data_IF_395770675507
#
_entry.id   IF_395770675507
#
_cell.length_a   1.000
_cell.length_b   1.000
_cell.length_c   1.000
_cell.angle_alpha   90.00
_cell.angle_beta   90.00
_cell.angle_gamma   90.00
#
_symmetry.space_group_name_H-M   'P 1'
#
loop_
_entity.id
_entity.type
_entity.pdbx_description
1 polymer ?
#
# COMPACT_ATOMS: atom_id res chain seq x y z
N UNK A 1 -14.65 -31.44 49.48
CA UNK A 1 -14.78 -29.79 49.09
C UNK A 1 -13.67 -29.26 47.77
N UNK A 2 -13.42 -29.65 46.71
CA UNK A 2 -12.58 -29.76 45.72
C UNK A 2 -13.24 -28.27 45.00
N UNK A 3 -12.37 -27.04 44.98
CA UNK A 3 -13.03 -26.03 44.27
C UNK A 3 -12.10 -26.12 43.42
N UNK A 4 -13.12 -26.81 41.97
CA UNK A 4 -12.97 -26.69 40.71
C UNK A 4 -12.72 -25.17 40.03
N UNK A 5 -11.07 -24.95 39.79
CA UNK A 5 -10.77 -23.75 39.29
C UNK A 5 -10.90 -23.78 37.99
N UNK A 6 -11.88 -23.47 37.12
CA UNK A 6 -11.80 -23.41 35.87
C UNK A 6 -11.23 -22.02 35.43
N UNK A 7 -10.39 -22.10 35.42
CA UNK A 7 -9.61 -20.60 34.51
C UNK A 7 -10.37 -20.51 33.30
N UNK A 8 -11.15 -19.66 33.31
CA UNK A 8 -11.67 -19.08 31.67
C UNK A 8 -10.43 -18.60 31.13
N UNK A 9 -9.53 -19.57 30.12
CA UNK A 9 -8.61 -19.26 29.84
C UNK A 9 -8.73 -18.61 28.42
N UNK A 10 -9.09 -17.87 28.04
CA UNK A 10 -9.09 -16.96 26.73
C UNK A 10 -8.08 -16.95 25.97
N UNK A 11 -7.93 -17.03 24.88
CA UNK A 11 -7.15 -17.64 24.12
C UNK A 11 -6.09 -16.82 23.91
N UNK A 12 -4.48 -16.38 23.82
CA UNK A 12 -3.74 -15.57 24.15
C UNK A 12 -3.90 -14.74 22.77
N UNK A 13 -3.78 -13.57 22.69
CA UNK A 13 -4.09 -12.67 21.73
C UNK A 13 -2.95 -12.69 20.59
N UNK A 14 -3.60 -13.25 19.16
CA UNK A 14 -2.66 -14.06 18.22
C UNK A 14 -2.64 -15.50 17.78
N UNK A 15 -3.13 -16.15 19.43
CA UNK A 15 -3.31 -17.53 18.67
C UNK A 15 -4.14 -18.00 17.84
N UNK A 16 -4.70 -17.25 17.01
CA UNK A 16 -5.73 -17.78 15.72
C UNK A 16 -4.99 -16.98 14.74
N UNK A 17 -4.18 -16.15 15.00
CA UNK A 17 -3.09 -15.69 13.51
C UNK A 17 -2.51 -17.01 13.81
N UNK A 18 -1.91 -17.39 14.75
CA UNK A 18 -0.95 -18.64 14.79
C UNK A 18 -1.53 -20.07 13.82
N UNK A 19 -2.73 -20.03 14.24
CA UNK A 19 -3.98 -20.87 13.59
C UNK A 19 -3.79 -20.96 12.42
N UNK A 20 -4.30 -19.45 11.56
CA UNK A 20 -4.45 -19.37 10.18
C UNK A 20 -3.10 -20.08 10.06
N UNK A 21 -1.91 -19.41 9.90
CA UNK A 21 -0.70 -20.06 9.74
C UNK A 21 -0.81 -21.67 9.21
N UNK A 22 -1.28 -22.31 10.08
CA UNK A 22 -1.23 -23.64 10.32
C UNK A 22 -2.03 -24.56 9.31
N UNK A 23 -3.48 -23.10 9.51
CA UNK A 23 -4.41 -23.90 8.16
C UNK A 23 -3.81 -23.84 7.18
N UNK A 24 -3.15 -23.07 6.51
CA UNK A 24 -2.69 -22.44 5.00
C UNK A 24 -1.34 -23.73 4.97
N UNK A 25 -0.79 -24.08 5.96
CA UNK A 25 0.33 -24.72 6.03
C UNK A 25 -0.23 -26.53 5.51
N UNK A 26 -1.75 -26.61 5.76
CA UNK A 26 -2.53 -27.96 5.95
C UNK A 26 -2.77 -27.80 4.63
N UNK A 27 -3.77 -26.55 3.82
CA UNK A 27 -4.50 -26.52 2.58
C UNK A 27 -3.24 -27.17 1.79
N UNK A 28 -2.13 -26.14 1.69
CA UNK A 28 -0.52 -26.83 0.59
C UNK A 28 0.25 -27.97 0.94
N UNK A 29 -0.02 -28.61 1.94
CA UNK A 29 0.43 -29.62 2.30
C UNK A 29 0.39 -31.13 1.28
N UNK A 30 1.11 -32.01 1.26
CA UNK A 30 0.52 -33.03 -0.08
C UNK A 30 -0.82 -33.73 -0.23
N UNK A 31 -0.88 -33.50 1.04
CA UNK A 31 -2.39 -34.25 1.44
C UNK A 31 -3.79 -33.29 1.46
N UNK A 32 -3.27 -32.14 0.98
CA UNK A 32 -4.02 -30.88 1.46
C UNK A 32 -4.91 -30.87 -0.03
N UNK A 33 -5.68 -29.26 -0.04
CA UNK A 33 -6.02 -29.07 -1.23
C UNK A 33 -5.27 -29.16 -2.68
N UNK A 34 -6.31 -29.43 -3.69
CA UNK A 34 -5.80 -29.86 -5.21
C UNK A 34 -5.35 -28.40 -6.03
N UNK A 35 -6.44 -27.87 -5.09
CA UNK A 35 -6.66 -25.69 -6.25
C UNK A 35 -5.40 -25.13 -5.36
N UNK A 36 -5.01 -25.08 -3.99
CA UNK A 36 -3.91 -24.92 -3.49
C UNK A 36 -2.91 -25.30 -3.88
N UNK A 37 -2.58 -26.48 -4.38
CA UNK A 37 -1.31 -26.90 -4.92
C UNK A 37 -0.71 -26.67 -5.73
N UNK A 38 -1.67 -25.97 -6.96
CA UNK A 38 -1.91 -25.71 -8.48
C UNK A 38 -1.32 -23.85 -8.20
N UNK A 39 -1.19 -23.15 -6.92
CA UNK A 39 -1.47 -22.07 -7.34
C UNK A 39 0.35 -21.70 -7.65
N UNK A 40 0.42 -20.42 -7.53
CA UNK A 40 1.85 -19.23 -7.72
C UNK A 40 1.49 -18.33 -7.35
N UNK A 41 2.52 -17.74 -7.24
CA UNK A 41 1.92 -15.90 -6.80
C UNK A 41 1.79 -15.03 -7.98
N UNK A 42 2.03 -15.51 -9.27
CA UNK A 42 1.34 -14.95 -10.19
C UNK A 42 -0.17 -15.43 -10.63
N UNK A 43 -1.05 -16.20 -10.32
CA UNK A 43 -1.99 -17.05 -10.25
C UNK A 43 -3.08 -16.43 -9.62
N UNK A 44 -2.41 -15.98 -8.09
CA UNK A 44 -3.07 -15.46 -7.15
C UNK A 44 -3.12 -13.82 -6.93
N UNK A 45 -2.15 -13.67 -7.84
CA UNK A 45 -2.46 -11.90 -8.37
C UNK A 45 -3.59 -11.25 -8.27
N UNK A 46 -4.61 -12.00 -8.89
CA UNK A 46 -5.97 -11.47 -9.63
C UNK A 46 -6.62 -11.41 -8.23
N UNK A 47 -6.90 -12.54 -7.37
CA UNK A 47 -7.30 -12.54 -6.27
C UNK A 47 -6.92 -11.33 -5.53
N UNK A 48 -5.75 -11.27 -5.10
CA UNK A 48 -4.97 -10.30 -4.05
C UNK A 48 -6.00 -8.95 -4.17
N UNK A 49 -6.08 -8.75 -5.57
CA UNK A 49 -6.73 -7.51 -6.43
C UNK A 49 -8.00 -7.37 -5.61
N UNK A 50 -8.48 -8.64 -6.28
CA UNK A 50 -10.22 -8.94 -5.79
C UNK A 50 -10.35 -8.45 -4.32
N UNK A 51 -9.69 -9.25 -3.66
CA UNK A 51 -9.57 -9.26 -1.94
C UNK A 51 -9.54 -7.68 -1.63
N UNK A 52 -8.19 -6.85 -2.11
CA UNK A 52 -8.30 -5.20 -2.03
C UNK A 52 -9.45 -4.27 -2.54
N UNK A 53 -10.13 -4.56 -3.32
CA UNK A 53 -11.34 -4.02 -3.66
C UNK A 53 -12.14 -3.99 -2.72
N UNK A 54 -12.61 -5.34 -1.91
CA UNK A 54 -13.96 -6.01 -1.40
C UNK A 54 -13.80 -5.33 0.66
N UNK A 55 -12.18 -5.51 0.59
CA UNK A 55 -12.09 -4.56 1.78
C UNK A 55 -12.76 -3.15 1.56
N UNK A 56 -11.91 -2.27 0.70
CA UNK A 56 -12.20 -1.24 0.66
C UNK A 56 -13.84 -0.44 0.33
N UNK A 57 -14.50 -1.93 -0.53
CA UNK A 57 -15.96 -1.42 -0.47
C UNK A 57 -16.64 -1.46 0.81
N UNK A 58 -15.92 -2.70 2.01
CA UNK A 58 -16.52 -2.96 3.44
C UNK A 58 -16.06 -2.09 4.23
N UNK A 59 -14.95 -0.96 3.73
CA UNK A 59 -14.73 0.22 4.79
C UNK A 59 -16.15 1.35 4.23
N UNK A 60 -15.97 1.32 3.09
CA UNK A 60 -17.17 2.53 2.31
C UNK A 60 -18.10 2.49 3.08
N UNK A 61 -18.83 0.89 3.01
CA UNK A 61 -19.98 0.26 3.77
C UNK A 61 -20.21 0.94 5.11
N UNK A 62 -18.96 0.48 6.25
CA UNK A 62 -18.95 1.43 7.58
C UNK A 62 -18.97 2.65 7.31
N UNK A 63 -18.44 3.83 6.58
CA UNK A 63 -18.45 4.75 6.82
C UNK A 63 -19.80 5.40 6.31
N UNK A 64 -20.76 5.23 5.34
CA UNK A 64 -22.17 5.78 5.81
C UNK A 64 -23.21 5.37 7.08
N UNK A 65 -22.56 4.05 7.47
CA UNK A 65 -23.58 4.19 8.92
C UNK A 65 -24.75 3.70 8.84
N UNK A 66 -25.14 3.30 7.44
CA UNK A 66 -26.35 2.97 7.03
C UNK A 66 -26.80 1.54 7.45
N UNK A 67 -26.04 0.61 7.53
CA UNK A 67 -26.28 -0.52 8.03
C UNK A 67 -25.41 -1.60 9.59
N UNK A 68 -26.10 -1.64 10.47
CA UNK A 68 -25.14 -2.51 11.63
C UNK A 68 -24.34 -3.73 11.26
N UNK A 69 -25.10 -4.65 10.12
CA UNK A 69 -24.58 -5.72 9.91
C UNK A 69 -23.27 -5.32 8.94
N UNK A 70 -22.77 -4.04 8.13
CA UNK A 70 -21.74 -3.80 7.81
C UNK A 70 -20.33 -3.64 8.69
N UNK A 71 -21.00 -3.41 10.08
CA UNK A 71 -19.26 -4.01 11.04
C UNK A 71 -18.94 -5.18 11.10
N UNK A 72 -19.92 -5.85 10.51
CA UNK A 72 -19.16 -7.44 10.65
C UNK A 72 -18.46 -7.95 9.16
N UNK A 73 -18.80 -7.18 8.09
CA UNK A 73 -17.73 -7.18 7.00
C UNK A 73 -16.87 -7.16 6.80
N UNK A 74 -16.21 -6.13 7.37
CA UNK A 74 -14.57 -6.10 7.43
C UNK A 74 -13.83 -6.93 7.61
N UNK A 75 -14.24 -7.59 9.25
CA UNK A 75 -13.29 -8.46 9.82
C UNK A 75 -13.13 -9.68 8.86
N UNK A 76 -13.95 -9.97 7.85
CA UNK A 76 -14.13 -11.57 7.03
C UNK A 76 -13.28 -10.66 5.76
N UNK A 77 -13.80 -9.60 5.19
CA UNK A 77 -12.92 -9.26 4.27
C UNK A 77 -11.10 -9.19 4.24
N UNK A 78 -10.85 -8.27 5.68
CA UNK A 78 -9.27 -8.39 5.73
C UNK A 78 -9.21 -10.43 6.40
N UNK A 79 -9.76 -10.48 6.40
CA UNK A 79 -9.42 -12.33 6.55
C UNK A 79 -9.08 -13.23 5.48
N UNK A 80 -9.80 -12.57 4.19
CA UNK A 80 -9.65 -12.81 3.01
C UNK A 80 -8.15 -12.17 2.21
N UNK A 81 -8.15 -11.10 2.62
CA UNK A 81 -6.63 -10.54 2.10
C UNK A 81 -5.56 -11.10 3.06
N UNK A 82 -5.78 -11.02 4.61
CA UNK A 82 -4.95 -12.16 5.06
C UNK A 82 -4.83 -13.23 4.53
N UNK A 83 -5.60 -14.54 3.81
CA UNK A 83 -5.72 -15.49 3.49
C UNK A 83 -4.53 -15.31 2.07
N UNK A 84 -4.73 -14.49 0.91
CA UNK A 84 -3.51 -14.08 0.48
C UNK A 84 -1.91 -13.68 0.84
N UNK A 85 -1.53 -13.01 1.69
CA UNK A 85 -0.60 -12.96 2.73
C UNK A 85 -0.20 -13.74 3.23
N UNK A 86 -0.97 -15.17 3.35
CA UNK A 86 -0.77 -16.23 4.52
C UNK A 86 -0.40 -17.38 3.44
N UNK A 87 -0.98 -17.11 1.78
CA UNK A 87 -0.20 -18.08 1.02
C UNK A 87 1.07 -18.13 -0.04
N UNK A 88 1.10 -16.56 -0.47
CA UNK A 88 1.95 -16.35 -1.06
C UNK A 88 3.56 -16.38 -0.01
N UNK A 89 3.55 -16.10 1.70
CA UNK A 89 4.32 -16.79 2.49
C UNK A 89 4.86 -18.30 2.73
N UNK A 90 3.49 -18.80 2.09
CA UNK A 90 3.39 -20.67 1.81
C UNK A 90 4.18 -20.76 0.76
N UNK A 91 4.03 -20.15 0.03
CA UNK A 91 4.81 -20.14 -1.71
C UNK A 91 5.89 -19.75 -1.11
N UNK A 92 6.47 -19.09 -0.38
CA UNK A 92 8.14 -18.74 -0.60
C UNK A 92 8.64 -19.60 0.66
N UNK A 93 8.21 -20.17 1.03
CA UNK A 93 8.96 -21.23 1.83
C UNK A 93 9.01 -22.62 0.51
N UNK A 94 8.72 -22.43 -0.44
CA UNK A 94 8.95 -23.61 -1.86
C UNK A 94 10.16 -22.51 -2.97
N UNK A 95 10.33 -21.55 -2.11
CA UNK A 95 12.10 -20.73 -3.60
C UNK A 95 12.96 -20.92 -2.79
N UNK A 96 13.73 -20.55 -3.88
CA UNK A 96 15.31 -20.26 -3.19
C UNK A 96 15.69 -19.11 -3.66
N UNK A 97 16.22 -18.50 -2.51
CA UNK A 97 16.49 -18.57 -1.17
C UNK A 97 14.70 -18.48 -0.51
N UNK A 98 14.56 -19.74 0.42
CA UNK A 98 13.38 -19.43 0.85
C UNK A 98 12.89 -18.35 1.65
N UNK A 99 11.57 -18.01 2.24
CA UNK A 99 11.16 -16.62 3.41
C UNK A 99 9.93 -17.58 3.64
N UNK A 100 9.10 -16.53 4.69
CA UNK A 100 7.81 -17.35 5.44
C UNK A 100 7.08 -16.29 5.96
N UNK A 101 6.27 -16.36 6.62
CA UNK A 101 5.24 -15.18 7.44
C UNK A 101 6.13 -14.76 8.36
N UNK A 102 7.49 -15.32 9.08
CA UNK A 102 7.91 -14.70 9.75
C UNK A 102 9.29 -13.72 9.12
N UNK A 103 9.43 -13.70 7.80
CA UNK A 103 9.87 -12.84 7.20
C UNK A 103 9.11 -11.61 6.91
N UNK A 104 8.21 -11.96 6.16
CA UNK A 104 7.14 -11.28 6.26
C UNK A 104 7.17 -9.85 7.50
N UNK A 105 6.70 -10.41 8.55
CA UNK A 105 6.53 -10.25 9.68
C UNK A 105 7.63 -9.00 10.28
N UNK A 106 9.07 -9.43 9.84
CA UNK A 106 10.29 -9.20 10.57
C UNK A 106 10.33 -8.09 9.63
N UNK A 107 10.07 -8.28 8.90
CA UNK A 107 10.40 -6.78 7.53
C UNK A 107 9.05 -5.65 7.85
N UNK A 108 7.84 -6.05 7.94
CA UNK A 108 7.51 -5.44 8.57
C UNK A 108 7.39 -4.71 10.23
N UNK A 109 8.22 -4.98 10.70
CA UNK A 109 8.62 -4.76 12.46
C UNK A 109 9.46 -3.88 12.08
N UNK A 110 10.24 -3.87 11.33
CA UNK A 110 12.13 -3.40 11.18
C UNK A 110 11.72 -1.94 10.57
N UNK A 111 10.64 -1.98 9.32
CA UNK A 111 10.29 -1.07 9.26
C UNK A 111 9.34 -0.14 9.82
N UNK A 112 8.72 -0.31 10.68
CA UNK A 112 7.70 0.12 11.39
C UNK A 112 9.07 0.48 12.78
N UNK A 113 9.45 0.12 13.11
CA UNK A 113 10.52 0.40 14.05
C UNK A 113 11.45 1.74 13.77
N UNK A 114 12.41 1.43 12.75
CA UNK A 114 12.91 2.65 11.91
C UNK A 114 12.48 3.91 11.91
N UNK A 115 11.11 3.89 10.92
CA UNK A 115 10.28 5.14 10.49
C UNK A 115 9.74 5.75 11.35
N UNK A 116 9.45 4.86 12.59
CA UNK A 116 8.60 5.26 14.02
C UNK A 116 9.99 5.53 15.51
N UNK A 117 10.82 6.32 15.33
CA UNK A 117 11.95 6.13 16.37
C UNK A 117 11.75 7.25 17.65
N UNK A 118 10.36 7.86 17.16
CA UNK A 118 9.45 8.56 18.31
C UNK A 118 8.87 7.61 19.41
N UNK A 119 8.65 6.49 18.73
CA UNK A 119 7.61 5.05 19.76
C UNK A 119 8.67 4.10 19.87
N UNK A 120 10.03 4.04 19.29
CA UNK A 120 10.69 2.45 19.07
C UNK A 120 11.94 2.82 19.60
N UNK A 121 12.71 4.27 19.22
CA UNK A 121 14.00 4.71 19.55
C UNK A 121 13.97 4.41 20.97
N UNK A 122 16.13 4.19 21.03
CA UNK A 122 16.21 4.33 21.88
C UNK A 122 16.36 6.09 22.65
N UNK A 123 16.30 7.03 21.92
CA UNK A 123 16.24 8.52 21.96
C UNK A 123 14.41 9.04 22.10
N UNK A 124 13.68 8.13 22.27
CA UNK A 124 12.40 8.32 22.07
C UNK A 124 11.92 9.63 22.56
N UNK A 125 12.33 10.34 23.44
CA UNK A 125 11.80 11.19 24.44
C UNK A 125 12.67 12.41 23.55
N UNK A 126 13.62 12.32 23.17
CA UNK A 126 13.75 13.86 22.48
C UNK A 126 13.59 13.53 21.23
N UNK A 127 13.04 12.59 20.44
CA UNK A 127 13.03 12.72 19.19
C UNK A 127 12.31 13.31 18.09
N UNK A 128 10.94 13.95 19.36
CA UNK A 128 9.86 15.00 18.72
C UNK A 128 10.06 15.61 19.61
N UNK A 129 9.67 17.32 19.17
CA UNK A 129 9.21 18.56 20.30
C UNK A 129 8.05 18.18 20.98
N UNK A 130 7.03 17.26 20.16
CA UNK A 130 5.32 17.38 20.50
C UNK A 130 5.19 15.93 19.91
N UNK A 131 5.25 15.25 20.78
CA UNK A 131 4.57 13.78 20.07
C UNK A 131 2.60 13.59 19.96
N UNK A 132 2.47 14.94 20.27
CA UNK A 132 1.13 15.13 19.87
C UNK A 132 0.81 15.69 18.43
N UNK A 133 1.82 16.47 17.92
CA UNK A 133 1.91 17.23 16.85
C UNK A 133 2.40 16.17 15.32
N UNK A 134 1.27 15.79 15.08
CA UNK A 134 0.77 14.58 13.66
C UNK A 134 1.76 15.57 12.53
N UNK A 135 2.23 16.81 12.22
CA UNK A 135 2.76 17.51 11.27
C UNK A 135 4.34 16.59 11.43
N UNK A 136 4.95 16.75 12.52
CA UNK A 136 6.04 17.20 13.18
C UNK A 136 6.46 15.21 12.63
N UNK A 137 5.40 14.34 13.23
CA UNK A 137 5.21 12.45 12.62
C UNK A 137 5.53 12.23 11.52
N UNK A 138 4.43 13.37 10.63
CA UNK A 138 4.93 13.00 9.02
C UNK A 138 5.57 13.39 8.70
N UNK A 139 6.18 14.43 9.10
CA UNK A 139 7.59 15.05 8.77
C UNK A 139 8.88 14.31 8.89
N UNK A 140 9.06 13.70 10.30
CA UNK A 140 9.87 12.38 10.97
C UNK A 140 9.91 11.58 9.89
N UNK A 141 8.96 10.84 9.25
CA UNK A 141 8.80 9.78 8.65
C UNK A 141 8.68 10.14 7.15
N UNK A 142 8.42 10.96 6.66
CA UNK A 142 8.71 11.33 5.01
C UNK A 142 10.52 11.32 5.46
N UNK A 143 10.97 12.09 6.24
CA UNK A 143 12.56 11.94 6.27
C UNK A 143 13.36 11.09 6.53
N UNK A 144 13.10 10.00 6.82
CA UNK A 144 13.10 8.72 7.32
C UNK A 144 12.94 7.45 5.62
N UNK A 145 12.28 8.21 5.67
CA UNK A 145 11.87 7.16 3.92
C UNK A 145 13.10 7.69 3.11
N UNK A 146 13.12 9.21 3.27
CA UNK A 146 13.98 9.64 1.93
C UNK A 146 15.11 9.26 2.31
N UNK A 147 15.63 9.14 3.67
CA UNK A 147 16.99 8.54 3.88
C UNK A 147 17.14 7.19 3.35
N UNK A 148 16.42 6.30 3.58
CA UNK A 148 16.10 5.03 3.13
C UNK A 148 16.62 4.53 1.64
N UNK A 149 15.76 5.84 0.71
CA UNK A 149 15.78 5.67 -0.52
C UNK A 149 17.38 6.13 -1.27
N UNK A 150 17.70 7.40 -0.60
CA UNK A 150 19.23 7.34 -0.71
C UNK A 150 20.30 6.67 -0.46
N UNK A 151 20.05 5.74 1.00
CA UNK A 151 20.81 4.32 1.20
C UNK A 151 20.31 3.30 0.13
N UNK A 152 19.68 3.41 -0.65
CA UNK A 152 19.31 2.06 -1.40
C UNK A 152 19.85 2.86 -3.21
N UNK A 153 20.21 3.34 -3.17
CA UNK A 153 20.59 4.45 -4.87
C UNK A 153 21.73 4.46 -4.39
N UNK A 154 22.59 4.62 -3.05
CA UNK A 154 24.11 4.61 -2.89
C UNK A 154 24.35 3.03 -3.09
N UNK A 155 23.78 1.98 -2.70
CA UNK A 155 24.32 0.09 -2.52
C UNK A 155 24.21 0.05 -3.97
N UNK A 156 23.88 0.36 -5.47
CA UNK A 156 23.49 0.02 -6.56
C UNK A 156 25.10 0.27 -7.04
N UNK A 157 25.88 -0.85 -7.60
CA UNK A 157 26.66 -0.55 -8.32
C UNK A 157 26.49 0.73 -9.24
N UNK A 158 27.49 1.68 -9.62
CA UNK A 158 27.44 2.44 -10.33
C UNK A 158 27.54 2.30 -12.16
N UNK A 159 26.55 1.52 -12.81
CA UNK A 159 26.83 1.35 -14.27
C UNK A 159 26.72 2.82 -14.45
N UNK A 160 27.90 3.57 -15.32
CA UNK A 160 27.84 4.34 -16.12
C UNK A 160 26.85 4.17 -17.22
N UNK A 161 26.02 4.49 -16.93
CA UNK A 161 25.04 5.61 -18.14
C UNK A 161 25.60 6.55 -18.12
N UNK A 162 26.42 6.65 -19.61
CA UNK A 162 26.58 7.82 -20.53
C UNK A 162 25.47 9.08 -20.43
N UNK A 163 25.71 9.88 -20.07
CA UNK A 163 24.76 10.72 -19.87
C UNK A 163 24.71 11.72 -21.53
N UNK A 164 23.58 11.36 -22.46
CA UNK A 164 23.11 12.25 -23.43
C UNK A 164 21.73 11.88 -23.86
N UNK A 165 20.55 12.19 -22.99
CA UNK A 165 19.37 11.99 -23.81
C UNK A 165 18.88 13.59 -23.40
N UNK A 166 19.39 14.22 -24.35
CA UNK A 166 18.48 15.78 -24.96
C UNK A 166 17.60 15.61 -25.71
N UNK A 167 16.19 14.42 -24.41
CA UNK A 167 15.12 14.62 -24.98
C UNK A 167 14.15 14.79 -23.59
N UNK A 168 13.94 15.80 -23.61
CA UNK A 168 12.92 16.34 -21.98
C UNK A 168 11.97 14.87 -21.17
N UNK A 169 12.68 14.16 -20.71
CA UNK A 169 12.14 13.00 -19.89
C UNK A 169 12.30 13.39 -18.95
N UNK A 170 11.47 13.26 -17.95
CA UNK A 170 11.28 13.13 -16.51
C UNK A 170 12.41 12.38 -16.15
N UNK A 171 12.96 12.86 -14.87
CA UNK A 171 13.98 12.37 -13.92
C UNK A 171 13.42 11.38 -13.92
N UNK A 172 13.37 9.64 -14.41
CA UNK A 172 12.32 8.48 -13.71
C UNK A 172 12.58 8.55 -11.71
N UNK A 173 13.14 9.62 -11.34
CA UNK A 173 13.25 9.26 -9.90
C UNK A 173 11.92 9.34 -9.33
N UNK A 174 11.08 10.58 -9.79
CA UNK A 174 9.61 10.85 -9.30
C UNK A 174 8.60 9.48 -9.47
N UNK A 175 8.65 8.73 -10.49
CA UNK A 175 8.09 7.39 -10.53
C UNK A 175 8.68 6.28 -10.17
N UNK A 176 9.92 6.45 -9.51
CA UNK A 176 10.61 4.95 -8.86
C UNK A 176 9.70 4.58 -7.17
N UNK A 177 9.28 3.43 -7.83
CA UNK A 177 8.23 3.32 -6.40
C UNK A 177 7.29 3.41 -6.30
N UNK A 178 6.74 3.62 -7.75
CA UNK A 178 5.35 3.96 -7.76
C UNK A 178 5.04 2.47 -8.53
N UNK A 179 3.81 1.81 -8.16
CA UNK A 179 3.98 0.10 -8.67
C UNK A 179 3.39 0.69 -10.21
N UNK A 180 3.64 0.17 -11.48
CA UNK A 180 3.16 0.49 -12.68
C UNK A 180 1.62 0.24 -12.76
N UNK A 181 0.79 -0.98 -11.68
CA UNK A 181 -0.20 -1.95 -11.91
C UNK A 181 -1.70 -0.56 -10.91
N UNK A 182 -0.55 0.46 -10.27
CA UNK A 182 -1.66 1.27 -9.44
C UNK A 182 -2.69 1.73 -10.01
N UNK A 183 -3.85 2.02 -9.65
CA UNK A 183 -4.74 3.21 -10.67
C UNK A 183 -4.29 4.44 -10.85
N UNK A 184 -4.46 5.05 -11.85
CA UNK A 184 -3.91 6.62 -12.43
C UNK A 184 -4.19 7.08 -11.49
N UNK A 185 -4.84 7.47 -11.35
CA UNK A 185 -5.30 8.59 -9.83
C UNK A 185 -4.57 8.63 -8.66
N UNK A 186 -4.13 7.41 -8.19
CA UNK A 186 -3.64 7.21 -7.03
C UNK A 186 -2.05 7.08 -7.58
N UNK A 187 -1.86 6.81 -8.89
CA UNK A 187 -0.58 6.81 -9.18
C UNK A 187 -0.26 8.53 -9.21
N UNK A 188 -0.93 9.18 -9.98
CA UNK A 188 -0.99 10.56 -10.31
C UNK A 188 -0.72 11.26 -8.95
N UNK A 189 -1.83 10.95 -8.00
CA UNK A 189 -1.50 11.78 -6.21
C UNK A 189 -0.53 11.74 -5.75
N UNK A 190 -0.05 10.18 -5.62
CA UNK A 190 1.57 9.66 -5.34
C UNK A 190 2.80 10.71 -6.13
N UNK A 191 2.68 10.77 -7.71
CA UNK A 191 3.48 11.66 -8.03
C UNK A 191 3.21 13.19 -7.54
N UNK A 192 2.38 13.66 -7.82
CA UNK A 192 1.76 14.91 -7.32
C UNK A 192 2.51 15.39 -5.71
N UNK A 193 1.93 14.78 -4.34
CA UNK A 193 2.47 14.13 -3.16
C UNK A 193 3.84 14.54 -3.06
N UNK A 194 4.58 13.38 -3.40
CA UNK A 194 6.38 13.67 -4.09
C UNK A 194 6.67 14.55 -4.35
N UNK A 195 6.50 15.33 -5.45
CA UNK A 195 6.85 16.53 -6.21
C UNK A 195 6.68 17.98 -5.03
N UNK A 196 5.94 18.12 -4.74
CA UNK A 196 5.19 18.56 -3.84
C UNK A 196 6.28 18.81 -2.30
N UNK A 197 6.40 17.67 -2.26
CA UNK A 197 7.47 17.64 -0.64
C UNK A 197 8.84 17.61 -1.15
N UNK A 198 8.86 17.50 -2.44
CA UNK A 198 10.44 17.67 -3.03
C UNK A 198 10.91 19.22 -3.23
N UNK A 199 9.66 19.96 -3.38
CA UNK A 199 9.44 21.58 -3.97
C UNK A 199 9.42 21.33 -5.36
N UNK A 200 9.42 20.78 -5.90
CA UNK A 200 9.59 19.87 -7.74
C UNK A 200 7.79 19.98 -8.89
N UNK A 201 6.91 20.53 -8.07
CA UNK A 201 5.78 20.34 -8.78
C UNK A 201 5.73 21.42 -9.76
N UNK A 202 6.48 22.03 -9.84
CA UNK A 202 6.03 23.26 -11.25
C UNK A 202 7.49 22.09 -12.34
N UNK A 203 8.13 21.11 -11.85
CA UNK A 203 9.08 20.67 -12.78
C UNK A 203 7.95 19.60 -13.29
N UNK A 204 7.40 18.69 -12.38
CA UNK A 204 6.26 18.07 -12.79
C UNK A 204 5.23 18.50 -13.82
N UNK A 205 4.78 19.86 -13.72
CA UNK A 205 3.97 20.01 -14.35
C UNK A 205 4.07 20.46 -15.48
N UNK A 206 5.32 21.65 -16.06
CA UNK A 206 6.18 21.41 -17.55
C UNK A 206 6.53 19.91 -18.02
N UNK A 207 6.46 19.03 -17.90
CA UNK A 207 6.88 18.03 -17.80
C UNK A 207 5.89 17.18 -18.51
N UNK A 208 4.68 17.05 -17.68
CA UNK A 208 3.10 16.57 -18.15
C UNK A 208 2.74 17.71 -19.12
N UNK A 209 3.08 19.13 -19.40
CA UNK A 209 2.67 19.44 -20.18
C UNK A 209 3.55 19.51 -21.33
N UNK A 210 4.96 18.81 -21.81
CA UNK A 210 5.73 18.61 -22.47
C UNK A 210 5.57 17.31 -23.42
N UNK A 211 4.83 16.35 -22.54
CA UNK A 211 4.27 15.10 -22.91
C UNK A 211 3.26 15.44 -23.56
N UNK A 212 2.14 15.88 -23.38
CA UNK A 212 1.23 16.41 -23.77
C UNK A 212 1.31 17.14 -25.19
N UNK A 213 2.40 17.71 -25.46
CA UNK A 213 3.00 18.43 -26.60
C UNK A 213 3.85 17.30 -27.84
N UNK A 214 3.56 16.50 -27.72
CA UNK A 214 4.05 15.36 -28.63
C UNK A 214 2.80 14.98 -29.70
N UNK A 215 3.56 14.83 -30.74
CA UNK A 215 2.80 14.80 -32.05
C UNK A 215 1.66 13.75 -32.09
N UNK A 216 2.12 12.66 -31.33
CA UNK A 216 0.16 12.05 -31.06
C UNK A 216 -0.55 12.17 -29.70
N UNK A 217 -0.35 13.09 -29.05
CA UNK A 217 -1.06 13.59 -28.01
C UNK A 217 -2.58 13.73 -27.90
N UNK A 218 -3.07 14.35 -29.40
CA UNK A 218 -4.59 14.12 -29.44
C UNK A 218 -4.90 12.66 -29.25
N UNK A 219 -4.20 11.67 -29.95
CA UNK A 219 -5.00 10.30 -30.40
C UNK A 219 -4.91 9.58 -28.79
N UNK A 220 -4.11 10.07 -27.66
CA UNK A 220 -4.22 9.09 -26.21
C UNK A 220 -5.27 10.52 -25.66
N UNK A 221 -5.65 11.60 -25.88
CA UNK A 221 -6.27 12.48 -24.84
C UNK A 221 -5.92 12.75 -24.13
N UNK A 222 -4.50 13.61 -24.65
CA UNK A 222 -3.36 14.42 -23.59
C UNK A 222 -4.27 15.74 -22.80
N UNK A 223 -4.84 16.45 -23.31
CA UNK A 223 -5.82 17.73 -22.92
C UNK A 223 -6.68 17.24 -21.79
N UNK A 224 -7.11 15.91 -21.71
CA UNK A 224 -8.17 15.48 -20.56
C UNK A 224 -7.59 15.04 -19.56
N UNK A 225 -6.09 14.34 -20.18
CA UNK A 225 -5.01 13.72 -18.80
C UNK A 225 -4.46 15.19 -18.46
N UNK A 226 -4.33 16.07 -19.02
CA UNK A 226 -3.74 17.36 -17.98
C UNK A 226 -5.19 17.95 -17.29
N UNK A 227 -6.44 17.88 -17.76
CA UNK A 227 -7.51 18.22 -16.93
C UNK A 227 -7.74 17.41 -15.38
N UNK A 228 -7.23 16.22 -15.73
CA UNK A 228 -7.07 15.23 -14.50
C UNK A 228 -5.83 15.44 -13.77
N UNK A 229 -4.90 15.71 -14.28
CA UNK A 229 -3.50 15.72 -12.94
C UNK A 229 -4.08 16.80 -12.54
N UNK A 230 -4.72 18.29 -13.30
CA UNK A 230 -5.00 20.07 -12.57
C UNK A 230 -5.60 19.32 -11.20
N UNK A 231 -6.79 18.43 -11.88
CA UNK A 231 -7.69 17.85 -10.46
C UNK A 231 -7.38 17.19 -9.65
N UNK A 232 -6.18 16.26 -9.54
CA UNK A 232 -5.49 15.48 -8.79
C UNK A 232 -4.49 16.58 -7.68
N UNK A 233 -3.92 17.16 -8.35
CA UNK A 233 -3.58 18.56 -7.33
C UNK A 233 -4.07 19.41 -7.21
N UNK A 234 -5.32 19.50 -7.31
CA UNK A 234 -6.61 20.41 -5.92
C UNK A 234 -7.02 19.44 -5.52
N UNK A 235 -7.43 18.33 -5.61
CA UNK A 235 -7.36 17.32 -4.79
C UNK A 235 -6.21 17.10 -3.24
N UNK A 236 -5.00 16.90 -3.69
CA UNK A 236 -3.87 17.00 -3.09
C UNK A 236 -3.79 17.80 -1.82
N UNK A 237 -4.01 19.19 -2.69
CA UNK A 237 -3.75 20.27 -2.08
C UNK A 237 -4.64 20.67 -0.78
N UNK A 238 -6.09 19.61 -0.88
CA UNK A 238 -6.89 19.87 -0.04
C UNK A 238 -7.34 18.58 1.33
N UNK A 239 -5.83 17.87 0.98
CA UNK A 239 -5.44 16.53 1.58
C UNK A 239 -7.08 15.53 1.07
N UNK A 240 -7.45 15.24 -0.29
CA UNK A 240 -8.38 14.28 -0.55
C UNK A 240 -7.79 13.46 -1.47
N UNK A 241 -7.71 12.58 -0.97
CA UNK A 241 -7.58 11.03 -1.88
C UNK A 241 -8.47 11.15 -3.02
N UNK A 242 -8.25 11.43 -4.39
CA UNK A 242 -8.48 11.66 -5.46
C UNK A 242 -9.49 9.80 -6.14
N UNK A 243 -8.54 8.83 -6.13
CA UNK A 243 -9.66 7.77 -6.65
C UNK A 243 -10.29 7.98 -5.39
N UNK A 244 -10.38 7.85 -4.45
CA UNK A 244 -11.07 7.34 -2.94
C UNK A 244 -12.56 8.21 -2.78
N UNK A 245 -12.19 9.35 -3.53
CA UNK A 245 -13.49 10.22 -3.71
C UNK A 245 -14.59 9.92 -4.74
N UNK A 246 -13.52 9.79 -5.95
CA UNK A 246 -15.08 9.16 -6.78
C UNK A 246 -15.30 8.12 -6.80
N UNK A 247 -14.81 6.86 -6.17
CA UNK A 247 -15.29 5.82 -6.21
C UNK A 247 -16.38 5.81 -4.84
N UNK A 248 -16.11 6.15 -3.92
CA UNK A 248 -16.89 7.16 -2.93
C UNK A 248 -18.68 7.95 -3.82
N UNK A 249 -17.71 8.53 -4.49
CA UNK A 249 -19.34 9.47 -5.36
C UNK A 249 -20.03 8.36 -6.20
N UNK A 250 -19.13 6.96 -7.15
CA UNK A 250 -19.99 6.16 -7.82
C UNK A 250 -20.64 5.19 -7.15
N UNK A 251 -19.95 4.90 -6.11
CA UNK A 251 -21.05 4.06 -5.12
C UNK A 251 -22.04 4.71 -4.37
N UNK A 252 -22.52 5.89 -4.12
CA UNK A 252 -23.74 6.73 -3.61
C UNK A 252 -24.32 7.04 -4.55
N UNK A 253 -24.05 7.03 -6.28
CA UNK A 253 -24.63 7.07 -7.35
C UNK A 253 -25.13 5.99 -7.49
N UNK A 254 -24.87 4.52 -7.73
CA UNK A 254 -25.75 3.44 -7.76
C UNK A 254 -26.62 3.05 -6.59
N UNK A 255 -26.28 3.82 -4.96
CA UNK A 255 -27.23 3.20 -4.25
C UNK A 255 -28.99 4.38 -4.51
N UNK A 256 -28.31 5.60 -4.77
CA UNK A 256 -29.86 6.57 -5.33
C UNK A 256 -30.59 5.21 -6.63
N UNK A 257 -30.16 4.49 -7.19
CA UNK A 257 -30.51 4.14 -8.67
C UNK A 257 -31.60 2.98 -8.28
N UNK A 258 -31.71 2.49 -6.79
CA UNK A 258 -32.17 1.47 -6.48
C UNK A 258 -33.57 2.24 -5.97
#
# INVERSE_FOLDING_TARGET
MSADGSEDRSPARGSELLRAVAVMDALRAPEGDAWSALQTHHSLARYLLEETHEVLEAIEERTDGSDPSAAAHLPDELGDLLFQILFHARLGQEEDPAWDVDDVARAFVRKMERRNPHVFGADREDSLDDRGDVEQIVAQWHAVKARERAEQDGSGESGESDGSDANGALPSAWFDGIPHALPALQAAAKSVHRSRSDARLDELTAAAKSAASAPDAEEWGADIALRLLAVVREAEARDVDPESALRTLLTRARGLSR
#
